data_IF_604520719959
#
_entry.id   IF_604520719959
#
_cell.length_a   1.000
_cell.length_b   1.000
_cell.length_c   1.000
_cell.angle_alpha   90.00
_cell.angle_beta   90.00
_cell.angle_gamma   90.00
#
_symmetry.space_group_name_H-M   'P 1'
#
loop_
_entity.id
_entity.type
_entity.pdbx_description
1 polymer ?
#
# COMPACT_ATOMS: atom_id res chain seq x y z
N UNK A 1 -28.49 6.28 -39.63
CA UNK A 1 -27.10 6.44 -39.45
C UNK A 1 -26.49 6.78 -38.22
N UNK A 2 -26.41 6.39 -36.92
CA UNK A 2 -26.09 7.60 -36.00
C UNK A 2 -24.58 6.74 -34.99
N UNK A 3 -23.84 7.79 -35.13
CA UNK A 3 -22.79 8.06 -35.17
C UNK A 3 -22.66 8.16 -33.41
N UNK A 4 -22.31 7.27 -32.22
CA UNK A 4 -22.32 7.31 -30.75
C UNK A 4 -20.96 8.18 -30.70
N UNK A 5 -20.23 9.35 -30.59
CA UNK A 5 -19.16 9.72 -29.73
C UNK A 5 -19.14 9.10 -28.24
N UNK A 6 -18.20 7.96 -28.08
CA UNK A 6 -18.20 8.22 -26.85
C UNK A 6 -17.17 8.83 -25.90
N UNK A 7 -17.78 9.54 -25.17
CA UNK A 7 -17.04 10.80 -24.30
C UNK A 7 -15.93 9.79 -23.21
N UNK A 8 -14.98 10.15 -23.53
CA UNK A 8 -13.76 9.06 -22.48
C UNK A 8 -13.88 10.55 -21.28
N UNK A 9 -14.01 9.70 -20.02
CA UNK A 9 -14.38 10.81 -18.91
C UNK A 9 -13.01 9.94 -18.18
N UNK A 10 -11.64 11.41 -18.51
CA UNK A 10 -10.78 10.79 -17.92
C UNK A 10 -11.19 11.86 -16.40
N UNK A 11 -11.54 10.99 -15.36
CA UNK A 11 -11.71 11.56 -13.70
C UNK A 11 -11.31 10.50 -12.90
N UNK A 12 -9.05 9.92 -13.15
CA UNK A 12 -8.75 9.48 -12.09
C UNK A 12 -8.35 10.41 -11.13
N UNK A 13 -7.85 11.25 -11.64
CA UNK A 13 -6.27 12.56 -10.94
C UNK A 13 -6.52 13.20 -10.19
N UNK A 14 -8.20 13.54 -9.97
CA UNK A 14 -8.31 14.48 -9.23
C UNK A 14 -8.88 14.45 -7.48
N UNK A 15 -9.59 13.40 -7.17
CA UNK A 15 -9.37 12.59 -6.14
C UNK A 15 -8.31 12.66 -5.15
N UNK A 16 -7.05 12.80 -5.91
CA UNK A 16 -5.76 13.01 -4.98
C UNK A 16 -5.43 14.19 -4.43
N UNK A 17 -6.42 15.57 -4.77
CA UNK A 17 -5.90 16.79 -4.22
C UNK A 17 -6.68 17.18 -3.15
N UNK A 18 -6.20 16.36 -1.94
CA UNK A 18 -6.53 17.06 -0.69
C UNK A 18 -6.11 16.52 0.11
N UNK A 19 -4.74 16.50 0.45
CA UNK A 19 -3.87 15.97 1.64
C UNK A 19 -3.98 17.00 2.70
N UNK A 20 -4.68 17.52 3.21
CA UNK A 20 -4.35 18.44 4.56
C UNK A 20 -3.73 17.69 6.02
N UNK A 21 -3.13 18.25 6.54
CA UNK A 21 -2.78 18.44 7.67
C UNK A 21 -3.54 17.65 8.62
N UNK A 22 -4.05 16.53 9.32
CA UNK A 22 -4.36 16.49 10.57
C UNK A 22 -3.99 15.11 11.53
N UNK A 23 -3.26 15.37 12.41
CA UNK A 23 -2.71 14.11 13.22
C UNK A 23 -3.98 13.04 13.44
N UNK A 24 -2.99 11.92 12.99
CA UNK A 24 -3.59 10.70 13.89
C UNK A 24 -4.98 9.85 12.95
N UNK A 25 -5.21 10.24 11.67
CA UNK A 25 -6.64 10.02 11.14
C UNK A 25 -6.06 8.95 10.27
N UNK A 26 -5.69 7.74 10.30
CA UNK A 26 -6.16 6.28 9.00
C UNK A 26 -6.99 6.50 8.24
N UNK A 27 -6.91 6.76 7.10
CA UNK A 27 -8.27 6.26 6.01
C UNK A 27 -8.30 5.28 5.55
N UNK A 28 -9.45 5.10 5.12
CA UNK A 28 -10.04 4.01 3.81
C UNK A 28 -9.41 4.19 2.46
N UNK A 29 -8.32 2.87 2.10
CA UNK A 29 -7.21 3.48 1.09
C UNK A 29 -5.88 3.78 1.51
N UNK A 30 -5.53 3.82 2.72
CA UNK A 30 -4.65 4.00 3.07
C UNK A 30 -3.48 3.08 2.83
N UNK A 31 -2.64 2.78 2.60
CA UNK A 31 -1.20 1.83 2.33
C UNK A 31 -0.32 1.23 4.04
N UNK A 32 -0.15 0.46 4.26
CA UNK A 32 0.43 0.01 4.99
C UNK A 32 1.86 -1.24 4.26
N UNK A 33 3.01 -0.79 4.67
CA UNK A 33 4.01 -1.76 4.42
C UNK A 33 5.05 -2.88 5.23
N UNK A 34 4.99 -4.05 5.14
CA UNK A 34 5.88 -4.91 6.17
C UNK A 34 7.09 -5.09 5.09
N UNK A 35 8.10 -4.17 5.81
CA UNK A 35 9.26 -5.21 5.04
C UNK A 35 10.20 -5.67 5.75
N UNK A 36 10.53 -7.41 5.17
CA UNK A 36 10.64 -8.33 5.90
C UNK A 36 11.96 -8.92 5.24
N UNK A 37 12.70 -10.17 5.77
CA UNK A 37 13.86 -10.51 5.36
C UNK A 37 14.71 -10.70 6.17
N UNK A 38 15.56 -11.70 5.51
CA UNK A 38 16.99 -11.76 6.77
C UNK A 38 18.37 -11.51 5.80
N UNK A 39 18.16 -12.61 5.06
CA UNK A 39 19.21 -12.59 3.70
C UNK A 39 18.81 -11.42 2.96
N UNK A 40 17.08 -11.89 2.43
CA UNK A 40 16.46 -11.15 1.40
C UNK A 40 15.92 -9.66 2.06
N UNK A 41 15.63 -8.69 1.00
CA UNK A 41 14.60 -7.73 1.42
C UNK A 41 13.22 -7.95 0.44
N UNK A 42 11.97 -7.96 1.20
CA UNK A 42 11.04 -8.41 0.51
C UNK A 42 10.13 -7.51 1.26
N UNK A 43 9.01 -6.90 0.70
CA UNK A 43 7.84 -6.06 0.83
C UNK A 43 6.63 -6.08 0.72
N UNK A 44 5.20 -6.55 1.88
CA UNK A 44 4.07 -6.83 1.78
C UNK A 44 3.40 -5.52 1.90
N UNK A 45 2.20 -5.13 0.98
CA UNK A 45 1.73 -4.12 0.82
C UNK A 45 -0.20 -4.40 1.70
N UNK A 46 -0.42 -3.43 2.38
CA UNK A 46 -1.82 -3.69 3.14
C UNK A 46 -2.51 -2.69 2.49
N UNK A 47 -3.43 -2.49 2.07
CA UNK A 47 -4.86 -1.89 1.92
C UNK A 47 -5.94 -1.47 2.98
N UNK A 48 -5.84 -0.80 3.74
CA UNK A 48 -6.98 -0.38 4.56
C UNK A 48 -8.69 -0.38 3.43
N UNK A 49 -9.54 -1.23 4.11
CA UNK A 49 -10.39 -1.45 3.43
C UNK A 49 -11.50 -1.14 4.28
N UNK A 50 -11.28 -1.11 5.78
CA UNK A 50 -12.69 -0.57 6.43
C UNK A 50 -11.93 -0.02 8.02
N UNK A 51 -12.77 0.58 8.48
CA UNK A 51 -12.43 1.11 9.52
C UNK A 51 -13.21 0.85 10.82
N UNK A 52 -13.44 0.70 12.04
CA UNK A 52 -13.94 1.21 13.04
C UNK A 52 -14.26 1.63 13.37
N UNK A 53 -15.80 2.47 14.08
CA UNK A 53 -16.40 3.74 14.15
C UNK A 53 -15.92 3.97 15.19
N UNK A 54 -14.57 3.65 16.04
CA UNK A 54 -13.66 4.41 16.77
C UNK A 54 -12.37 4.91 15.96
N UNK A 55 -11.83 4.24 14.80
CA UNK A 55 -10.88 4.73 14.72
C UNK A 55 -9.69 3.76 15.38
N UNK A 56 -9.45 2.82 16.20
CA UNK A 56 -8.70 2.33 17.15
C UNK A 56 -8.13 0.93 15.74
N UNK A 57 -8.93 0.01 15.22
CA UNK A 57 -9.00 -0.49 14.41
C UNK A 57 -9.35 -0.57 12.87
N UNK A 58 -8.38 -1.55 12.56
CA UNK A 58 -9.12 -1.30 10.84
C UNK A 58 -8.96 -2.86 10.64
N UNK A 59 -9.59 -3.03 9.03
CA UNK A 59 -9.55 -4.16 8.49
C UNK A 59 -8.54 -3.84 6.92
N UNK A 60 -7.05 -4.56 6.78
CA UNK A 60 -6.67 -4.65 5.92
C UNK A 60 -6.92 -5.77 5.27
N UNK A 61 -6.29 -5.29 3.78
CA UNK A 61 -6.15 -6.69 2.47
C UNK A 61 -5.46 -6.48 1.67
N UNK A 62 -4.12 -7.71 1.73
CA UNK A 62 -2.86 -7.71 0.94
C UNK A 62 -3.39 -7.01 -0.54
N UNK A 63 -2.21 -6.18 -0.91
CA UNK A 63 -2.16 -5.99 -2.43
C UNK A 63 -1.49 -6.09 -2.64
N UNK A 64 -1.06 -6.52 -4.57
CA UNK A 64 0.26 -6.72 -5.26
C UNK A 64 0.97 -5.69 -5.23
N UNK A 65 2.40 -5.81 -5.47
CA UNK A 65 3.42 -5.02 -5.90
C UNK A 65 3.74 -4.90 -7.36
N UNK A 66 4.14 -3.98 -7.92
CA UNK A 66 4.63 -4.15 -9.00
C UNK A 66 6.29 -3.19 -9.11
N UNK A 67 7.03 -3.91 -10.14
CA UNK A 67 8.62 -3.27 -10.34
C UNK A 67 8.37 -1.40 -11.06
N UNK A 68 8.90 -1.09 -10.35
CA UNK A 68 9.00 0.16 -10.74
C UNK A 68 10.29 1.20 -11.48
N UNK A 69 11.61 0.23 -11.07
CA UNK A 69 12.90 0.30 -11.22
C UNK A 69 13.78 -0.83 -11.11
N UNK A 70 14.98 -0.82 -11.39
CA UNK A 70 16.00 -1.73 -11.21
C UNK A 70 15.74 -2.93 -12.33
N UNK A 71 16.30 -4.57 -11.62
CA UNK A 71 16.57 -5.21 -12.85
C UNK A 71 15.31 -6.51 -12.51
N UNK A 72 14.80 -6.26 -11.67
CA UNK A 72 13.46 -7.69 -11.91
C UNK A 72 13.32 -7.96 -10.37
N UNK A 73 12.43 -9.07 -9.79
CA UNK A 73 12.34 -9.54 -8.32
C UNK A 73 13.42 -10.37 -8.16
N UNK A 74 13.84 -11.12 -9.37
CA UNK A 74 14.26 -12.50 -9.27
C UNK A 74 16.16 -11.84 -9.83
N UNK A 75 16.40 -11.13 -9.77
CA UNK A 75 17.57 -10.35 -10.11
C UNK A 75 18.67 -10.06 -8.71
N UNK A 76 19.98 -10.49 -8.63
CA UNK A 76 20.88 -10.73 -7.77
C UNK A 76 20.89 -8.88 -7.06
N UNK A 77 20.97 -7.51 -8.45
CA UNK A 77 21.04 -6.28 -8.14
C UNK A 77 19.79 -5.90 -7.01
N UNK A 78 18.57 -6.45 -7.22
CA UNK A 78 17.62 -6.11 -6.65
C UNK A 78 16.61 -4.94 -7.55
N UNK A 79 15.22 -4.57 -6.82
CA UNK A 79 14.80 -3.73 -7.39
C UNK A 79 14.45 -2.47 -6.65
N UNK A 80 13.62 -1.75 -7.14
CA UNK A 80 12.26 -0.95 -6.06
C UNK A 80 10.75 -1.37 -6.98
N UNK A 81 9.44 -1.47 -5.63
CA UNK A 81 8.72 -1.67 -5.78
C UNK A 81 7.59 -0.80 -5.64
N UNK A 82 6.05 -0.83 -5.71
CA UNK A 82 5.38 -0.23 -5.55
C UNK A 82 4.09 -0.53 -5.21
N UNK A 83 3.33 -0.39 -4.59
CA UNK A 83 1.84 -1.07 -4.52
C UNK A 83 1.14 -0.66 -5.81
N UNK A 84 0.29 -1.77 -6.30
CA UNK A 84 -0.80 -1.72 -7.29
C UNK A 84 -2.05 -1.14 -6.85
N UNK A 85 -2.33 0.29 -6.78
CA UNK A 85 -3.57 1.10 -6.16
C UNK A 85 -4.58 0.47 -6.77
N UNK A 86 -4.72 0.37 -8.23
CA UNK A 86 -6.00 0.56 -8.85
C UNK A 86 -6.15 -0.49 -9.87
N UNK A 87 -7.49 -0.54 -10.09
CA UNK A 87 -8.00 -2.10 -10.51
C UNK A 87 -8.60 -2.98 -9.34
N UNK A 88 -9.55 -3.73 -10.09
CA UNK A 88 -10.26 -4.23 -9.02
C UNK A 88 -9.29 -6.02 -8.52
N UNK A 89 -8.18 -6.22 -9.29
CA UNK A 89 -7.51 -7.27 -9.41
C UNK A 89 -6.39 -6.70 -8.37
N UNK A 90 -6.04 -5.74 -8.11
CA UNK A 90 -5.08 -5.45 -7.22
C UNK A 90 -4.92 -6.57 -5.89
N UNK A 91 -5.64 -6.82 -5.59
CA UNK A 91 -5.94 -7.53 -4.59
C UNK A 91 -5.71 -9.04 -4.40
N UNK A 92 -4.58 -9.80 -3.52
CA UNK A 92 -3.95 -10.58 -3.29
C UNK A 92 -4.56 -11.26 -2.32
N UNK A 93 -5.22 -11.24 -1.71
CA UNK A 93 -4.94 -12.14 -0.46
C UNK A 93 -6.46 -11.96 0.21
N UNK A 94 -6.94 -12.67 1.40
CA UNK A 94 -8.32 -12.25 1.82
C UNK A 94 -8.64 -10.86 2.91
N UNK A 95 -9.62 -10.50 3.10
CA UNK A 95 -9.68 -9.00 3.82
C UNK A 95 -8.80 -10.03 5.21
N UNK A 96 -7.66 -9.08 6.55
CA UNK A 96 -7.55 -9.44 7.30
C UNK A 96 -8.30 -8.12 8.72
N UNK A 97 -9.25 -8.67 9.38
CA UNK A 97 -10.25 -7.33 10.17
C UNK A 97 -9.10 -7.88 11.64
N UNK A 98 -10.00 -6.49 12.06
CA UNK A 98 -9.18 -6.05 13.72
C UNK A 98 -8.18 -6.45 14.04
N UNK A 99 -7.34 -5.19 12.98
CA UNK A 99 -5.92 -4.59 13.00
C UNK A 99 -5.71 -3.32 14.12
N UNK A 100 -5.42 -3.61 15.13
CA UNK A 100 -5.11 -2.37 16.11
C UNK A 100 -4.14 -1.66 15.72
N UNK A 101 -4.57 0.10 15.36
CA UNK A 101 -3.75 0.78 15.04
C UNK A 101 -3.29 1.60 16.21
N UNK A 102 -1.46 1.43 15.98
CA UNK A 102 -0.85 2.31 16.81
C UNK A 102 -0.02 3.60 16.34
N UNK A 103 -0.60 4.34 17.08
CA UNK A 103 -0.04 5.89 16.85
C UNK A 103 1.25 6.32 17.69
N UNK A 104 2.28 6.13 16.89
CA UNK A 104 3.38 7.04 17.99
C UNK A 104 4.02 8.49 17.25
N UNK A 105 4.38 9.10 17.86
CA UNK A 105 5.33 10.54 17.94
C UNK A 105 6.03 9.85 16.15
N UNK A 106 5.73 10.31 14.84
CA UNK A 106 6.56 10.05 13.57
C UNK A 106 6.13 8.72 12.80
N UNK A 107 5.34 8.21 13.64
CA UNK A 107 4.97 7.00 12.53
C UNK A 107 3.94 6.37 13.15
N UNK A 108 2.82 5.67 11.95
CA UNK A 108 1.32 4.73 12.52
C UNK A 108 1.85 3.50 11.95
N UNK A 109 1.27 2.31 12.43
CA UNK A 109 1.64 0.97 12.35
C UNK A 109 0.47 0.24 13.16
N UNK A 110 0.63 -0.96 12.55
CA UNK A 110 -0.24 -2.20 12.56
C UNK A 110 0.55 -3.59 12.70
N UNK A 111 0.52 -4.51 13.48
CA UNK A 111 1.07 -6.06 13.65
C UNK A 111 0.37 -6.90 12.81
N UNK A 112 1.53 -7.49 11.99
CA UNK A 112 0.47 -8.32 10.53
C UNK A 112 0.81 -9.81 11.54
N UNK A 113 1.25 -10.16 11.74
CA UNK A 113 1.51 -10.79 12.83
C UNK A 113 3.05 -11.43 13.84
N UNK A 114 3.42 -12.58 14.76
CA UNK A 114 4.49 -12.40 15.39
C UNK A 114 5.61 -11.95 15.12
N UNK A 115 5.73 -11.65 13.80
CA UNK A 115 7.54 -11.33 13.44
C UNK A 115 7.18 -10.47 12.20
N UNK A 116 6.08 -9.62 12.05
CA UNK A 116 6.02 -8.39 10.71
C UNK A 116 4.99 -7.45 11.58
N UNK A 117 5.37 -5.93 11.44
CA UNK A 117 4.80 -5.40 11.74
C UNK A 117 4.99 -4.28 10.58
N UNK A 118 3.44 -3.31 9.88
CA UNK A 118 3.49 -2.78 8.49
C UNK A 118 3.49 -1.47 9.37
N UNK A 119 3.86 -0.50 8.61
CA UNK A 119 4.05 1.09 8.88
C UNK A 119 3.23 1.65 7.96
N UNK A 120 2.72 3.02 8.04
CA UNK A 120 1.70 3.72 6.93
C UNK A 120 2.83 4.27 5.90
N UNK A 121 2.41 3.85 5.00
CA UNK A 121 3.02 4.50 3.34
C UNK A 121 3.28 6.35 3.72
N UNK A 122 4.38 6.56 3.59
CA UNK A 122 3.86 8.29 3.62
C UNK A 122 4.34 8.69 2.33
N UNK A 123 3.64 9.77 1.75
CA UNK A 123 3.70 10.27 0.11
C UNK A 123 4.81 9.94 -0.37
N UNK A 124 6.15 10.87 -0.02
CA UNK A 124 7.29 10.26 -0.16
C UNK A 124 7.55 8.40 -0.35
N UNK A 125 7.21 7.86 0.11
CA UNK A 125 7.35 6.83 -0.57
C UNK A 125 6.67 6.52 -1.67
N UNK A 126 5.51 6.72 -2.30
CA UNK A 126 4.87 6.52 -3.32
C UNK A 126 5.57 7.02 -4.67
N UNK A 127 7.08 7.62 -3.79
CA UNK A 127 7.53 8.34 -5.37
C UNK A 127 9.09 7.57 -5.34
N UNK A 128 9.95 7.00 -4.29
CA UNK A 128 10.84 6.62 -4.14
C UNK A 128 10.80 5.08 -4.79
N UNK A 129 9.11 4.06 -3.67
CA UNK A 129 9.22 2.82 -3.63
C UNK A 129 10.14 2.25 -2.61
N UNK A 130 10.33 1.19 -2.67
CA UNK A 130 10.88 0.38 -1.25
C UNK A 130 11.41 -0.70 -2.28
N UNK A 131 12.51 -0.49 -1.80
CA UNK A 131 14.23 -1.79 -2.37
C UNK A 131 13.70 -3.37 -2.17
N UNK A 132 13.54 -4.06 -3.15
CA UNK A 132 13.12 -5.29 -2.94
C UNK A 132 14.48 -6.01 -3.02
N UNK A 133 14.93 -7.33 -3.07
CA UNK A 133 16.31 -8.37 -3.14
C UNK A 133 15.91 -9.44 -2.71
N UNK A 134 16.06 -10.91 -3.67
CA UNK A 134 15.14 -11.97 -2.93
C UNK A 134 16.76 -12.64 -3.39
N UNK A 135 17.89 -12.03 -3.49
CA UNK A 135 19.26 -13.14 -3.49
C UNK A 135 19.25 -14.15 -4.29
N UNK A 136 18.80 -14.78 -5.01
CA UNK A 136 18.91 -15.70 -6.16
C UNK A 136 20.48 -15.38 -6.95
#
# INVERSE_FOLDING_TARGET
MITLEQKTSHNGNEERRTRQNGTGAIRVGDIFVASWGYSMSLNDFYEVVELSKTGKTCTIRPIKSRVVSGHGLYDSEGCYVLPVTEGADRYCGQPIPRKRISFRPGFTSITIDACRTAFLMKEQDFERGYYENHND
#
